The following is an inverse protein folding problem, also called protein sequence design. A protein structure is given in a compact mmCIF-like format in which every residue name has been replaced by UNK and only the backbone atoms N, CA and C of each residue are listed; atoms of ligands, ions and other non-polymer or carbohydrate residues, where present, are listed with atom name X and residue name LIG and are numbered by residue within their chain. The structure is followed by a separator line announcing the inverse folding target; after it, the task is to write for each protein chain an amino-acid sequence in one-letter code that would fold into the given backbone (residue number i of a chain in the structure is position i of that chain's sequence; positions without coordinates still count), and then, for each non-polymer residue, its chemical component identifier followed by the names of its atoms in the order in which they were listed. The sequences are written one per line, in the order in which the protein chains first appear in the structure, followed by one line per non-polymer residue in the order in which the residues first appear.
data_IF_733155550183
#
_entry.id   IF_733155550183
#
_cell.length_a   1.000
_cell.length_b   1.000
_cell.length_c   1.000
_cell.angle_alpha   90.00
_cell.angle_beta   90.00
_cell.angle_gamma   90.00
#
_symmetry.space_group_name_H-M   'P 1'
#
loop_
_entity.id
_entity.type
_entity.pdbx_description
1 polymer ?
#
# COMPACT_ATOMS: atom_id res chain seq x y z
N UNK A 1 30.14 18.93 -7.98
CA UNK A 1 29.66 17.65 -7.71
C UNK A 1 29.34 18.06 -6.12
N UNK A 2 28.37 19.00 -5.63
CA UNK A 2 27.53 19.17 -4.10
C UNK A 2 27.29 18.27 -3.63
N UNK A 3 28.12 17.87 -2.79
CA UNK A 3 27.45 16.18 -1.44
C UNK A 3 26.30 16.39 -1.03
N UNK A 4 25.11 15.47 -2.02
CA UNK A 4 23.80 15.49 -1.03
C UNK A 4 23.72 15.68 0.24
N UNK A 5 23.49 16.62 0.82
CA UNK A 5 23.28 16.19 2.07
C UNK A 5 21.86 15.81 2.69
N UNK A 6 22.35 14.87 3.32
CA UNK A 6 21.00 13.41 3.63
C UNK A 6 19.76 14.99 4.50
N UNK A 7 18.68 14.62 3.92
CA UNK A 7 17.55 15.36 4.43
C UNK A 7 16.92 14.34 5.41
N UNK A 8 17.31 14.50 6.53
CA UNK A 8 16.92 13.03 7.66
C UNK A 8 15.19 12.86 8.19
N UNK A 9 14.37 14.27 7.81
CA UNK A 9 12.80 14.42 7.98
C UNK A 9 12.51 13.41 6.73
N UNK A 10 12.84 13.83 5.66
CA UNK A 10 12.01 12.93 4.68
C UNK A 10 13.00 11.07 4.57
N UNK A 11 13.73 10.87 5.36
CA UNK A 11 14.98 9.94 5.64
C UNK A 11 13.53 8.92 6.53
N UNK A 12 13.62 9.42 7.65
CA UNK A 12 12.91 9.31 8.40
C UNK A 12 10.72 8.60 7.87
N UNK A 13 10.21 9.70 6.94
CA UNK A 13 9.22 9.41 6.48
C UNK A 13 8.99 8.37 5.88
N UNK A 14 10.11 8.40 4.78
CA UNK A 14 10.05 7.26 3.52
C UNK A 14 10.83 6.23 3.82
N UNK A 15 11.52 5.74 4.87
CA UNK A 15 11.99 4.44 5.40
C UNK A 15 11.61 4.47 6.88
N UNK A 16 12.46 4.97 7.91
CA UNK A 16 12.22 4.29 9.32
C UNK A 16 11.00 4.18 9.42
N UNK A 17 10.04 5.11 9.14
CA UNK A 17 8.49 5.38 9.58
C UNK A 17 7.96 3.63 8.96
N UNK A 18 7.77 3.59 8.06
CA UNK A 18 7.13 2.37 7.01
C UNK A 18 7.91 1.36 7.49
N UNK A 19 8.98 1.45 7.42
CA UNK A 19 9.82 -0.19 7.74
C UNK A 19 9.97 -0.43 9.49
N UNK A 20 9.50 0.38 10.45
CA UNK A 20 9.56 0.48 11.93
C UNK A 20 8.74 -0.32 12.18
N UNK A 21 7.17 0.66 11.45
CA UNK A 21 5.74 0.05 11.33
C UNK A 21 5.37 -1.45 11.01
N UNK A 22 5.94 -1.77 9.99
CA UNK A 22 5.56 -3.05 9.45
C UNK A 22 6.84 -4.03 10.48
N UNK A 23 7.74 -3.77 10.48
CA UNK A 23 8.80 -4.81 11.19
C UNK A 23 8.28 -4.99 12.39
N UNK A 24 7.72 -4.02 13.10
CA UNK A 24 7.14 -4.31 14.78
C UNK A 24 5.64 -5.29 13.91
N UNK A 25 5.34 -4.96 13.27
CA UNK A 25 3.81 -5.62 12.99
C UNK A 25 4.22 -7.57 12.69
N UNK A 26 5.30 -7.44 11.40
CA UNK A 26 6.11 -8.69 11.54
C UNK A 26 6.37 -9.34 12.81
N UNK A 27 7.15 -8.75 13.63
CA UNK A 27 7.90 -8.99 15.16
C UNK A 27 6.85 -9.69 15.60
N UNK A 28 5.79 -9.26 15.67
CA UNK A 28 4.23 -9.67 16.50
C UNK A 28 4.13 -11.01 16.20
N UNK A 29 3.55 -11.21 14.77
CA UNK A 29 3.08 -11.96 14.22
C UNK A 29 4.25 -13.74 14.44
N UNK A 30 5.89 -13.49 14.45
CA UNK A 30 6.87 -13.83 13.79
C UNK A 30 7.01 -14.58 15.32
N UNK A 31 6.56 -13.82 16.72
CA UNK A 31 7.09 -14.22 17.81
C UNK A 31 6.70 -15.00 18.97
N UNK A 32 5.81 -16.08 17.89
CA UNK A 32 5.35 -17.26 18.93
C UNK A 32 4.34 -16.91 20.12
N UNK A 33 4.56 -14.86 20.43
CA UNK A 33 3.63 -15.31 21.50
C UNK A 33 2.21 -15.26 20.77
N UNK A 34 0.84 -16.04 21.48
CA UNK A 34 0.10 -16.09 21.08
C UNK A 34 -1.12 -14.96 20.59
N UNK A 35 -0.54 -14.04 22.01
CA UNK A 35 -1.38 -12.56 22.21
C UNK A 35 -1.28 -11.65 21.06
N UNK A 36 0.40 -11.65 20.85
CA UNK A 36 0.97 -11.10 19.76
C UNK A 36 -0.12 -10.86 18.21
N UNK A 37 0.38 -12.58 18.14
CA UNK A 37 -0.10 -12.82 16.31
C UNK A 37 -2.06 -12.87 16.57
N UNK A 38 -2.71 -12.87 17.37
CA UNK A 38 -4.06 -12.81 17.41
C UNK A 38 -4.28 -11.28 17.20
N UNK A 39 -3.21 -10.38 17.62
CA UNK A 39 -3.66 -8.98 17.41
C UNK A 39 -3.15 -8.66 15.64
N UNK A 40 -2.34 -9.25 15.31
CA UNK A 40 -2.12 -9.33 13.59
C UNK A 40 -2.80 -10.15 12.99
N UNK A 41 -3.39 -11.67 13.32
CA UNK A 41 -4.31 -12.29 12.98
C UNK A 41 -5.36 -12.76 13.65
N UNK A 42 -6.33 -12.18 14.30
CA UNK A 42 -7.43 -12.88 15.01
C UNK A 42 -7.68 -14.19 15.40
N UNK A 43 -7.74 -15.14 16.65
CA UNK A 43 -8.69 -16.35 16.44
C UNK A 43 -10.19 -16.07 16.55
N UNK A 44 -10.68 -16.71 16.32
CA UNK A 44 -12.28 -16.54 16.81
C UNK A 44 -12.83 -18.03 16.38
N UNK A 45 -13.27 -18.70 17.42
CA UNK A 45 -13.71 -20.08 17.32
C UNK A 45 -14.24 -20.75 16.17
N UNK A 46 -15.63 -19.61 16.03
CA UNK A 46 -16.73 -20.22 15.32
C UNK A 46 -16.18 -19.23 13.24
N UNK A 47 -14.95 -18.50 13.00
CA UNK A 47 -14.65 -18.38 12.01
C UNK A 47 -13.57 -18.84 11.34
N UNK A 48 -13.58 -18.79 9.44
CA UNK A 48 -12.97 -19.52 9.28
C UNK A 48 -11.27 -18.60 9.05
N UNK A 49 -10.07 -19.45 8.75
CA UNK A 49 -8.93 -18.24 8.96
C UNK A 49 -9.06 -17.03 8.14
N UNK A 50 -9.72 -17.45 6.29
CA UNK A 50 -9.64 -16.10 5.86
C UNK A 50 -10.45 -14.78 6.25
N UNK A 51 -11.54 -14.88 6.93
CA UNK A 51 -12.46 -14.29 7.38
C UNK A 51 -11.86 -13.44 8.65
N UNK A 52 -10.94 -14.32 9.73
CA UNK A 52 -10.24 -13.33 10.56
C UNK A 52 -9.10 -12.99 10.33
N UNK A 53 -8.55 -13.01 9.15
CA UNK A 53 -7.39 -12.64 9.05
C UNK A 53 -7.88 -10.40 8.83
N UNK A 54 -9.64 -10.33 8.15
CA UNK A 54 -9.67 -9.12 7.82
C UNK A 54 -10.17 -8.12 9.08
N UNK A 55 -10.09 -9.01 10.46
CA UNK A 55 -10.22 -8.17 11.80
C UNK A 55 -8.57 -7.81 12.27
N UNK A 56 -7.41 -8.03 11.61
CA UNK A 56 -6.19 -7.82 12.30
C UNK A 56 -5.74 -6.84 12.08
N UNK A 57 -5.00 -5.82 12.70
CA UNK A 57 -4.10 -4.93 13.02
C UNK A 57 -3.69 -4.57 11.56
N UNK A 58 -3.06 -5.36 11.17
CA UNK A 58 -2.33 -5.43 9.60
C UNK A 58 -3.24 -4.90 8.32
N UNK A 59 -4.47 -5.79 8.22
CA UNK A 59 -5.39 -5.65 7.07
C UNK A 59 -6.32 -3.75 7.70
N UNK A 60 -6.29 -3.80 8.56
CA UNK A 60 -7.27 -2.70 8.84
C UNK A 60 -6.32 -1.12 8.90
N UNK A 61 -4.27 -1.44 8.90
CA UNK A 61 -3.80 -0.68 9.14
C UNK A 61 -3.68 -0.18 7.15
N UNK A 62 -3.75 -1.44 6.81
CA UNK A 62 -3.66 -1.16 4.68
C UNK A 62 -4.75 -0.43 4.53
N UNK A 63 -6.24 -0.70 4.96
CA UNK A 63 -7.50 0.05 5.06
C UNK A 63 -7.18 1.55 5.12
N UNK A 64 -6.81 1.74 6.36
CA UNK A 64 -6.61 3.21 6.74
C UNK A 64 -6.35 4.16 5.84
N UNK A 65 -4.63 3.10 5.74
CA UNK A 65 -4.18 4.23 4.36
C UNK A 65 -4.98 4.17 3.10
N UNK A 66 -5.85 3.01 2.37
CA UNK A 66 -6.11 2.90 1.04
C UNK A 66 -7.02 4.21 1.60
N UNK A 67 -8.22 4.65 2.69
CA UNK A 67 -8.81 5.58 2.95
C UNK A 67 -8.60 6.97 3.12
N UNK A 68 -7.33 6.99 3.74
CA UNK A 68 -6.73 8.61 3.43
C UNK A 68 -6.50 8.88 2.26
N UNK A 69 -5.71 7.84 1.08
CA UNK A 69 -5.65 8.19 -0.50
C UNK A 69 -6.96 8.49 -1.01
N UNK A 70 -7.99 7.78 -1.09
CA UNK A 70 -8.98 8.65 -1.14
C UNK A 70 -9.24 9.80 -0.79
N UNK A 71 -9.49 10.18 0.54
CA UNK A 71 -9.38 11.22 0.96
C UNK A 71 -8.51 12.92 0.37
N UNK A 72 -7.61 12.16 0.20
CA UNK A 72 -6.39 12.95 0.10
C UNK A 72 -6.37 13.13 -1.73
N UNK A 73 -6.79 12.11 -2.39
CA UNK A 73 -7.42 12.21 -3.87
C UNK A 73 -8.89 13.30 -4.14
N UNK A 74 -9.23 13.36 -3.39
CA UNK A 74 -10.80 14.12 -3.30
C UNK A 74 -10.56 15.60 -3.12
N UNK A 75 -9.59 15.57 -2.03
CA UNK A 75 -9.02 16.90 -1.82
C UNK A 75 -8.22 17.35 -2.48
N UNK A 76 -7.11 16.80 -3.27
CA UNK A 76 -6.18 16.89 -4.76
C UNK A 76 -7.41 17.75 -5.71
N UNK A 77 -8.27 16.84 -6.17
CA UNK A 77 -9.21 17.59 -7.17
C UNK A 77 -10.21 18.47 -6.76
N UNK A 78 -10.59 18.83 -5.47
CA UNK A 78 -10.99 20.09 -4.75
C UNK A 78 -10.14 21.14 -4.84
N UNK A 79 -8.81 21.02 -4.75
CA UNK A 79 -7.50 22.18 -4.35
C UNK A 79 -7.62 22.50 -5.86
N UNK A 80 -7.13 22.00 -7.02
CA UNK A 80 -6.65 22.30 -7.95
C UNK A 80 -7.46 23.06 -8.83
N UNK A 81 -7.31 23.47 -9.73
CA UNK A 81 -8.68 24.82 -10.64
C UNK A 81 -8.48 23.66 -11.98
N UNK A 82 -7.19 23.52 -12.90
CA UNK A 82 -7.27 23.21 -13.93
C UNK A 82 -7.81 21.85 -13.98
N UNK A 83 -8.81 21.35 -15.31
CA UNK A 83 -9.38 19.99 -15.50
C UNK A 83 -8.47 18.97 -15.05
N UNK A 84 -7.62 18.96 -16.31
CA UNK A 84 -6.88 17.68 -16.39
C UNK A 84 -6.42 16.97 -15.09
N UNK A 85 -6.06 18.27 -14.15
CA UNK A 85 -5.41 17.76 -12.72
C UNK A 85 -6.95 17.08 -12.10
N UNK A 86 -7.87 18.02 -12.16
CA UNK A 86 -9.13 17.66 -11.13
C UNK A 86 -9.11 15.95 -11.50
N UNK A 87 -9.02 16.04 -12.78
CA UNK A 87 -9.40 14.53 -13.37
C UNK A 87 -8.31 13.20 -13.50
N UNK A 88 -7.13 13.89 -13.03
CA UNK A 88 -6.47 13.03 -12.37
C UNK A 88 -6.69 12.34 -11.23
N UNK A 89 -6.93 13.26 -10.47
CA UNK A 89 -6.79 12.88 -8.91
C UNK A 89 -8.70 12.46 -8.80
N UNK A 90 -9.56 12.75 -9.41
CA UNK A 90 -10.70 11.94 -9.56
C UNK A 90 -10.38 10.43 -9.90
N UNK A 91 -9.63 10.17 -10.91
CA UNK A 91 -9.57 8.63 -11.52
C UNK A 91 -8.56 8.13 -10.16
N UNK A 92 -7.61 8.75 -9.74
CA UNK A 92 -7.03 7.88 -8.76
C UNK A 92 -8.38 7.81 -7.24
N UNK A 93 -8.80 8.75 -6.84
CA UNK A 93 -9.79 8.62 -5.99
C UNK A 93 -10.55 7.30 -6.38
N UNK A 94 -11.13 7.30 -7.34
CA UNK A 94 -11.97 6.08 -8.47
C UNK A 94 -11.15 4.55 -7.90
N UNK A 95 -9.94 4.68 -7.97
CA UNK A 95 -9.14 3.45 -8.37
C UNK A 95 -8.52 3.33 -7.14
N UNK A 96 -8.58 3.88 -5.98
CA UNK A 96 -8.44 4.00 -4.42
C UNK A 96 -9.96 3.09 -3.68
N UNK A 97 -10.51 3.82 -4.15
CA UNK A 97 -12.23 3.13 -3.71
C UNK A 97 -12.00 2.12 -3.92
N UNK A 98 -11.21 1.31 -5.62
CA UNK A 98 -11.52 0.28 -6.05
C UNK A 98 -10.91 -0.87 -5.40
N UNK A 99 -9.28 -0.37 -5.31
CA UNK A 99 -8.63 -0.90 -4.16
C UNK A 99 -9.22 -1.22 -2.57
N UNK A 100 -9.72 -0.42 -2.25
CA UNK A 100 -10.30 -0.55 -0.99
C UNK A 100 -11.27 -1.71 -0.97
N UNK A 101 -12.07 -2.29 -1.53
CA UNK A 101 -13.41 -2.14 -1.78
C UNK A 101 -12.91 -3.98 -1.78
N UNK A 102 -11.80 -3.98 -2.93
CA UNK A 102 -11.31 -5.23 -3.26
C UNK A 102 -10.74 -6.04 -2.02
N UNK A 103 -10.25 -4.97 -0.87
CA UNK A 103 -9.21 -5.44 0.29
C UNK A 103 -10.04 -5.96 1.11
N UNK A 104 -11.36 -5.80 1.35
CA UNK A 104 -12.97 -5.80 2.15
C UNK A 104 -13.26 -6.60 1.52
N UNK A 105 -13.30 -6.99 0.51
CA UNK A 105 -13.74 -8.95 -0.15
C UNK A 105 -15.24 -8.18 -0.67
N UNK A 106 -15.31 -6.57 -0.68
CA UNK A 106 -16.56 -5.66 -0.74
C UNK A 106 -17.48 -6.23 0.39
N UNK A 107 -16.87 -6.35 1.40
CA UNK A 107 -17.60 -6.22 3.36
C UNK A 107 -18.42 -7.36 3.18
N UNK A 108 -17.90 -8.17 1.66
CA UNK A 108 -18.78 -9.98 2.84
C UNK A 108 -18.37 -10.62 3.53
N UNK A 109 -17.39 -10.01 4.10
CA UNK A 109 -16.67 -10.65 5.47
C UNK A 109 -17.95 -10.43 6.58
N UNK A 110 -18.48 -8.85 6.30
CA UNK A 110 -19.73 -8.52 7.24
C UNK A 110 -20.82 -9.31 7.23
N UNK A 111 -20.99 -10.20 5.81
CA UNK A 111 -22.47 -10.85 5.57
C UNK A 111 -22.23 -11.96 6.27
N UNK A 112 -20.91 -12.41 6.10
CA UNK A 112 -20.68 -14.45 6.49
C UNK A 112 -20.70 -13.73 8.08
N UNK A 113 -19.85 -12.76 8.68
CA UNK A 113 -20.51 -13.35 10.58
C UNK A 113 -21.83 -12.94 10.82
N UNK A 114 -22.70 -11.78 10.34
CA UNK A 114 -24.03 -11.65 10.42
C UNK A 114 -25.23 -13.00 10.00
N UNK A 115 -24.90 -13.29 9.33
CA UNK A 115 -25.60 -14.59 8.30
C UNK A 115 -25.65 -16.02 8.81
N UNK A 116 -24.18 -16.14 9.60
CA UNK A 116 -23.51 -17.29 9.76
C UNK A 116 -23.14 -18.24 8.58
N UNK A 117 -23.07 -18.05 7.66
CA UNK A 117 -22.79 -18.57 6.59
C UNK A 117 -20.75 -18.86 6.37
N UNK A 118 -20.34 -19.80 5.89
CA UNK A 118 -19.23 -19.91 5.78
C UNK A 118 -18.41 -19.80 4.97
N UNK A 119 -16.93 -18.69 4.73
CA UNK A 119 -16.40 -18.78 3.40
C UNK A 119 -16.63 -19.68 2.36
N UNK A 120 -16.66 -20.64 2.51
CA UNK A 120 -16.86 -21.09 1.01
C UNK A 120 -18.20 -21.17 0.55
N UNK A 121 -18.95 -21.03 1.27
CA UNK A 121 -20.82 -21.12 1.23
C UNK A 121 -21.37 -19.70 0.19
N UNK A 122 -20.63 -18.47 1.04
CA UNK A 122 -21.07 -17.27 1.09
C UNK A 122 -20.94 -17.12 -0.81
N UNK A 123 -19.98 -16.60 -1.26
CA UNK A 123 -20.27 -16.71 -2.81
C UNK A 123 -18.96 -17.10 -3.32
N UNK A 124 -18.54 -17.93 -5.05
CA UNK A 124 -17.86 -18.73 -5.33
C UNK A 124 -16.83 -17.86 -6.32
N UNK A 125 -17.36 -16.36 -6.56
CA UNK A 125 -16.26 -14.96 -7.11
C UNK A 125 -16.58 -14.10 -5.57
N UNK A 126 -15.39 -14.06 -5.32
CA UNK A 126 -15.65 -12.67 -3.77
C UNK A 126 -14.92 -11.31 -4.07
N UNK A 127 -13.97 -11.37 -5.57
CA UNK A 127 -13.33 -10.50 -5.81
C UNK A 127 -12.25 -10.20 -6.69
N UNK A 128 -12.26 -9.68 -7.30
CA UNK A 128 -11.84 -9.71 -9.30
C UNK A 128 -9.80 -10.33 -8.63
N UNK A 129 -9.61 -9.99 -7.87
CA UNK A 129 -7.86 -10.38 -7.26
C UNK A 129 -7.58 -11.44 -6.91
N UNK A 130 -8.58 -12.36 -6.27
CA UNK A 130 -8.45 -13.70 -5.83
C UNK A 130 -9.00 -14.46 -7.15
N UNK A 131 -9.28 -14.44 -7.82
CA UNK A 131 -9.88 -15.11 -9.05
C UNK A 131 -8.65 -15.82 -9.89
N UNK A 132 -8.30 -17.16 -9.97
CA UNK A 132 -7.13 -17.94 -10.58
C UNK A 132 -5.91 -17.47 -10.24
N UNK A 133 -5.06 -17.55 -11.50
CA UNK A 133 -3.67 -16.87 -11.68
C UNK A 133 -3.49 -15.63 -11.67
N UNK A 134 -4.57 -14.77 -12.07
CA UNK A 134 -4.75 -13.35 -11.71
C UNK A 134 -3.74 -12.88 -10.62
N UNK A 135 -3.83 -13.00 -9.63
CA UNK A 135 -3.14 -12.92 -8.26
C UNK A 135 -1.86 -12.98 -8.58
N UNK A 136 -1.15 -13.57 -9.16
CA UNK A 136 0.34 -14.08 -9.25
C UNK A 136 0.70 -12.85 -10.35
N UNK A 137 -0.19 -12.76 -11.39
CA UNK A 137 0.20 -11.55 -12.55
C UNK A 137 0.12 -10.15 -12.34
N UNK A 138 -0.58 -10.05 -11.55
CA UNK A 138 -1.34 -8.61 -10.86
C UNK A 138 0.22 -8.01 -9.52
N UNK A 139 -0.10 -9.09 -9.00
CA UNK A 139 1.17 -8.93 -7.62
C UNK A 139 2.74 -8.70 -8.75
N UNK A 140 2.91 -9.29 -9.80
CA UNK A 140 4.11 -9.28 -10.34
C UNK A 140 4.04 -7.83 -11.38
N UNK A 141 3.33 -7.46 -12.09
CA UNK A 141 2.63 -5.96 -12.44
C UNK A 141 3.22 -4.80 -11.74
N UNK A 142 2.12 -4.68 -10.53
CA UNK A 142 2.92 -4.00 -9.13
C UNK A 142 3.91 -3.85 -8.83
N UNK A 143 5.02 -5.04 -8.86
CA UNK A 143 6.02 -4.70 -8.43
C UNK A 143 6.97 -4.10 -9.76
N UNK A 144 6.73 -4.81 -11.17
CA UNK A 144 7.09 -3.87 -11.93
C UNK A 144 7.10 -2.10 -11.81
N UNK A 145 5.79 -1.97 -11.86
CA UNK A 145 5.25 -0.66 -11.80
C UNK A 145 6.20 0.38 -10.23
N UNK A 146 6.09 -0.34 -9.67
CA UNK A 146 6.59 0.16 -8.36
C UNK A 146 8.41 0.34 -8.45
N UNK A 147 9.08 -0.68 -8.99
CA UNK A 147 10.54 -0.14 -9.44
C UNK A 147 10.57 0.92 -10.83
N UNK A 148 9.92 0.82 -11.80
CA UNK A 148 9.89 1.88 -12.89
C UNK A 148 9.48 3.06 -11.76
N UNK A 149 8.26 3.81 -11.53
CA UNK A 149 7.95 4.21 -11.00
C UNK A 149 8.42 5.68 -9.67
N UNK A 150 8.80 4.34 -8.66
CA UNK A 150 9.30 4.60 -7.20
C UNK A 150 10.81 4.89 -6.97
N UNK A 151 11.19 3.36 -8.07
CA UNK A 151 12.86 3.49 -8.07
C UNK A 151 13.71 4.20 -8.94
N UNK A 152 13.23 3.97 -10.06
CA UNK A 152 13.60 4.71 -11.76
C UNK A 152 13.42 5.97 -12.18
N UNK A 153 12.41 6.29 -12.01
CA UNK A 153 11.35 7.95 -12.23
C UNK A 153 12.05 8.89 -11.87
N UNK A 154 12.18 9.09 -10.19
CA UNK A 154 12.42 10.13 -9.08
C UNK A 154 14.19 10.55 -9.85
N UNK A 155 14.75 9.41 -10.48
CA UNK A 155 16.02 9.67 -10.90
C UNK A 155 16.11 9.97 -12.76
N UNK A 156 15.02 9.42 -13.62
CA UNK A 156 15.40 9.64 -14.55
C UNK A 156 14.51 11.33 -15.15
N UNK A 157 14.10 11.50 -14.22
CA UNK A 157 13.21 12.53 -14.39
C UNK A 157 14.05 14.44 -14.24
N UNK A 158 14.69 14.12 -13.08
CA UNK A 158 15.85 14.88 -13.08
C UNK A 158 16.61 15.53 -14.26
N UNK A 159 16.86 14.23 -15.17
CA UNK A 159 17.82 14.55 -16.45
C UNK A 159 17.04 14.74 -17.41
N UNK A 160 15.54 15.10 -17.45
CA UNK A 160 15.01 15.36 -18.49
C UNK A 160 14.70 16.96 -18.87
N UNK A 161 14.92 17.15 -19.52
CA UNK A 161 14.72 19.19 -19.60
C UNK A 161 13.57 19.43 -19.63
N UNK A 162 12.17 18.49 -20.06
CA UNK A 162 10.82 18.94 -19.64
C UNK A 162 10.35 19.02 -18.08
N UNK A 163 9.97 20.31 -18.01
CA UNK A 163 9.56 20.93 -16.94
C UNK A 163 8.65 19.62 -16.40
N UNK A 164 7.67 19.38 -17.36
CA UNK A 164 6.79 18.38 -16.63
C UNK A 164 6.31 16.92 -16.31
N UNK A 165 7.70 16.58 -16.22
CA UNK A 165 7.69 15.40 -15.86
C UNK A 165 8.68 15.59 -14.36
N UNK A 166 9.39 16.75 -14.08
CA UNK A 166 10.00 16.57 -12.56
C UNK A 166 8.92 17.00 -11.92
N UNK A 167 7.74 17.96 -12.07
CA UNK A 167 7.08 18.27 -11.09
C UNK A 167 6.04 16.72 -10.82
N UNK A 168 5.64 15.87 -11.51
CA UNK A 168 4.81 14.66 -11.14
C UNK A 168 5.83 13.30 -10.82
N UNK A 169 7.40 13.49 -10.94
CA UNK A 169 8.30 12.90 -10.03
C UNK A 169 7.88 12.66 -8.94
N UNK A 170 8.19 11.31 -8.86
CA UNK A 170 8.41 10.90 -7.09
C UNK A 170 9.54 11.65 -6.39
N UNK A 171 9.32 11.68 -5.08
CA UNK A 171 10.50 11.99 -4.34
C UNK A 171 11.59 11.13 -4.31
N UNK A 172 13.11 11.31 -4.79
CA UNK A 172 14.43 10.39 -4.77
C UNK A 172 14.14 9.23 -3.20
N UNK A 173 13.87 9.91 -2.13
CA UNK A 173 13.79 9.25 -0.78
C UNK A 173 12.22 7.79 -1.24
N UNK A 174 11.51 8.03 -2.18
CA UNK A 174 10.84 6.60 -2.35
C UNK A 174 11.27 5.35 -2.42
N UNK A 175 12.59 5.81 -2.92
CA UNK A 175 13.78 4.42 -3.17
C UNK A 175 13.72 3.91 -1.76
N UNK A 176 14.19 4.86 -0.90
CA UNK A 176 14.51 3.80 0.33
C UNK A 176 13.17 3.23 0.76
N UNK A 177 12.42 3.59 0.42
CA UNK A 177 10.92 3.04 0.39
C UNK A 177 10.42 1.37 0.16
N UNK A 178 11.07 1.28 -1.39
CA UNK A 178 11.09 0.10 -2.25
C UNK A 178 12.40 -0.79 -1.08
N UNK A 179 13.38 -0.35 -0.76
CA UNK A 179 14.13 -0.77 -0.03
C UNK A 179 13.68 -1.24 1.05
N UNK A 180 13.11 -0.65 1.63
CA UNK A 180 12.43 -1.32 2.99
C UNK A 180 11.33 -2.43 2.68
N UNK A 181 10.32 -2.43 1.54
CA UNK A 181 9.47 -3.29 1.40
C UNK A 181 10.24 -4.33 1.20
N UNK A 182 11.72 -4.75 -0.05
CA UNK A 182 12.42 -5.63 -0.63
C UNK A 182 12.76 -6.59 0.91
N UNK A 183 13.10 -5.51 1.98
CA UNK A 183 14.05 -5.96 3.53
C UNK A 183 12.65 -7.14 4.31
N UNK A 184 11.58 -5.87 4.44
CA UNK A 184 10.53 -6.94 5.35
C UNK A 184 10.03 -8.35 4.31
N UNK A 185 9.98 -8.06 2.73
CA UNK A 185 9.48 -9.44 2.40
C UNK A 185 10.27 -10.35 2.62
N UNK A 186 12.11 -9.66 2.36
CA UNK A 186 13.05 -11.23 2.67
C UNK A 186 13.09 -11.67 3.93
N UNK A 187 12.80 -10.70 4.78
CA UNK A 187 12.97 -11.02 6.80
C UNK A 187 11.65 -11.77 6.79
N UNK A 188 10.51 -11.58 6.45
CA UNK A 188 9.14 -11.95 6.28
C UNK A 188 9.33 -13.82 5.57
N UNK A 189 9.80 -13.92 4.68
CA UNK A 189 9.61 -15.05 4.15
C UNK A 189 11.00 -16.37 4.96
N UNK A 190 12.15 -15.45 5.40
CA UNK A 190 13.24 -16.25 6.21
C UNK A 190 12.59 -16.89 7.59
N UNK A 191 11.68 -15.88 7.93
CA UNK A 191 10.80 -16.04 9.36
C UNK A 191 10.03 -17.29 9.53
N UNK A 192 9.46 -16.95 8.47
CA UNK A 192 8.49 -17.88 7.86
C UNK A 192 9.10 -19.64 7.56
N UNK A 193 10.08 -19.55 6.59
CA UNK A 193 10.81 -21.26 6.79
C UNK A 193 11.06 -21.40 7.58
N UNK A 194 11.55 -20.49 8.94
CA UNK A 194 12.52 -21.29 9.83
C UNK A 194 10.84 -21.91 10.91
N UNK A 195 9.98 -21.77 10.51
CA UNK A 195 8.81 -22.32 11.40
C UNK A 195 8.22 -21.02 12.35
N UNK A 196 9.13 -20.27 12.30
CA UNK A 196 7.84 -19.01 12.93
C UNK A 196 6.68 -18.61 12.45
N UNK A 197 5.94 -18.16 12.94
CA UNK A 197 4.33 -17.78 12.79
C UNK A 197 3.42 -19.14 12.63
N UNK A 198 3.90 -20.38 13.06
CA UNK A 198 2.96 -21.46 13.20
C UNK A 198 2.13 -21.34 13.97
N UNK A 199 0.68 -22.00 13.74
CA UNK A 199 -0.57 -21.33 14.15
C UNK A 199 -1.26 -20.05 14.06
N UNK A 200 -0.24 -19.30 13.46
CA UNK A 200 -0.84 -17.85 13.03
C UNK A 200 -1.99 -18.12 11.60
N UNK A 201 -2.63 -17.17 11.40
CA UNK A 201 -3.29 -17.13 10.52
C UNK A 201 -3.04 -16.53 8.93
N UNK A 202 -1.35 -16.39 8.46
CA UNK A 202 -0.83 -15.43 7.84
C UNK A 202 0.36 -16.51 6.97
N UNK A 203 0.23 -18.17 7.08
CA UNK A 203 0.88 -18.76 6.91
C UNK A 203 1.61 -19.09 5.12
N UNK A 204 -0.15 -18.70 4.40
CA UNK A 204 0.06 -18.16 2.64
C UNK A 204 0.02 -16.96 2.13
N UNK A 205 -0.04 -15.81 3.14
CA UNK A 205 -0.05 -14.54 2.68
C UNK A 205 0.65 -13.86 4.04
N UNK A 206 2.14 -14.07 3.62
CA UNK A 206 3.14 -12.83 4.53
C UNK A 206 3.69 -12.18 3.41
N UNK A 207 2.97 -12.07 2.31
CA UNK A 207 2.91 -10.61 1.52
C UNK A 207 2.33 -9.65 1.81
N UNK A 208 1.53 -9.39 2.51
CA UNK A 208 0.58 -8.54 3.04
C UNK A 208 1.18 -7.58 3.89
N UNK A 209 2.66 -7.99 4.60
CA UNK A 209 3.57 -7.01 4.94
C UNK A 209 4.17 -6.16 4.16
N UNK A 210 4.65 -6.50 3.01
CA UNK A 210 5.19 -5.62 1.68
C UNK A 210 4.14 -4.92 1.08
N UNK A 211 2.75 -5.38 1.07
CA UNK A 211 1.66 -4.74 0.40
C UNK A 211 1.29 -3.69 1.51
N UNK A 212 1.20 -3.15 2.61
CA UNK A 212 1.53 -2.47 3.25
C UNK A 212 2.25 -1.24 3.20
N UNK A 213 3.56 -1.56 2.99
CA UNK A 213 4.24 -0.37 2.96
C UNK A 213 4.36 0.12 1.16
N UNK A 214 4.36 -0.94 0.36
CA UNK A 214 3.29 -0.69 -1.03
C UNK A 214 2.37 0.69 -0.92
N UNK A 215 1.01 0.30 -0.17
CA UNK A 215 0.02 1.38 0.06
C UNK A 215 0.66 2.97 0.83
N UNK A 216 1.34 2.29 1.87
CA UNK A 216 2.64 3.74 2.62
C UNK A 216 3.21 4.38 1.36
N UNK A 217 3.89 4.00 0.25
CA UNK A 217 4.64 4.54 -0.87
C UNK A 217 3.82 5.50 -1.80
N UNK A 218 2.23 4.74 -1.97
CA UNK A 218 1.94 5.94 -2.82
C UNK A 218 1.17 6.96 -1.85
N UNK A 219 0.39 6.56 -0.85
CA UNK A 219 0.35 7.49 -0.12
C UNK A 219 0.89 8.51 0.11
N UNK A 220 2.17 8.65 0.66
CA UNK A 220 3.18 9.72 0.48
C UNK A 220 3.50 10.33 -1.10
N UNK A 221 3.34 9.39 -1.60
CA UNK A 221 3.41 10.26 -3.16
C UNK A 221 2.23 10.93 -3.57
N UNK A 222 1.00 10.61 -3.14
CA UNK A 222 -0.40 11.59 -3.39
C UNK A 222 -0.85 12.44 -2.85
N UNK A 223 0.12 12.37 -1.20
CA UNK A 223 -0.18 13.34 -0.31
C UNK A 223 0.97 14.66 -0.74
N UNK A 224 2.11 14.34 -1.31
CA UNK A 224 2.87 15.47 -2.05
C UNK A 224 2.05 15.98 -3.32
N UNK A 225 1.93 15.23 -4.35
CA UNK A 225 0.59 15.57 -5.31
C UNK A 225 0.17 16.82 -4.63
N UNK A 226 -1.00 16.43 -4.06
CA UNK A 226 -2.17 16.90 -3.60
C UNK A 226 -2.02 17.92 -2.94
N UNK A 227 -0.73 18.08 -2.17
CA UNK A 227 -0.31 19.40 -0.84
C UNK A 227 0.92 20.00 -1.09
N UNK A 228 1.77 19.73 -1.59
CA UNK A 228 3.54 19.86 -1.81
C UNK A 228 3.54 21.09 -3.26
N UNK A 229 2.61 19.90 -4.24
CA UNK A 229 2.79 20.78 -5.28
C UNK A 229 1.81 21.65 -6.01
N UNK A 230 2.02 22.54 -6.61
CA UNK A 230 1.27 23.15 -7.41
C UNK A 230 1.33 23.01 -8.66
N UNK A 231 0.19 21.88 -8.86
CA UNK A 231 0.63 21.30 -9.94
C UNK A 231 -0.44 22.23 -11.42
N UNK A 232 -1.47 23.08 -11.08
CA UNK A 232 -2.28 23.85 -11.65
C UNK A 232 -1.55 24.89 -12.32
N UNK A 233 -0.71 26.00 -11.23
CA UNK A 233 0.09 27.09 -11.33
C UNK A 233 1.56 26.44 -12.43
N UNK A 234 1.81 25.23 -12.26
CA UNK A 234 2.82 24.48 -13.01
C UNK A 234 2.73 24.59 -14.48
N UNK A 235 1.50 23.49 -14.69
CA UNK A 235 1.06 23.29 -15.86
C UNK A 235 0.30 24.88 -16.78
N UNK A 236 -0.09 25.69 -16.29
CA UNK A 236 -0.53 27.10 -16.96
C UNK A 236 0.60 27.95 -17.43
N UNK A 237 1.46 27.82 -16.60
CA UNK A 237 3.24 28.66 -16.87
C UNK A 237 3.61 27.79 -18.01
N UNK A 238 3.58 26.54 -18.48
CA UNK A 238 4.15 25.77 -19.63
C UNK A 238 3.42 25.40 -20.72
N UNK A 239 2.14 25.93 -20.75
CA UNK A 239 1.33 25.94 -21.89
C UNK A 239 1.20 27.02 -22.50
N UNK A 240 1.67 28.20 -22.41
CA UNK A 240 2.36 29.22 -23.33
C UNK A 240 3.45 29.36 -23.51
#
# INVERSE_FOLDING_TARGET
MTALSMDWKKFHLYFTLPFGVTLLLAGCYFSGIEFLQNLITPTFENMDVKQRREFGILENLQNIILLAMVVMAIRGARRHSLPLVKWGFAGIAVFSIFIFLEEIDYGLHFYEIIAGVSHEDAVEVRNWHNEGDRTSTTKQIVDIAMVVWFGLFPFAAHGVSRPKWRIIAPDRYSVATLIAAFLIRTIAHTLRDQGLGEGGGMQKNTSEFRELITYTVFALYLYELAFKRDLAAFFRRNDE
#
